data_IF_991594119025
#
_entry.id   IF_991594119025
#
_cell.length_a   1.000
_cell.length_b   1.000
_cell.length_c   1.000
_cell.angle_alpha   90.00
_cell.angle_beta   90.00
_cell.angle_gamma   90.00
#
_symmetry.space_group_name_H-M   'P 1'
#
loop_
_entity.id
_entity.type
_entity.pdbx_description
1 polymer ?
#
# COMPACT_ATOMS: atom_id res chain seq x y z
N UNK A 1 7.11 -11.37 -6.71
CA UNK A 1 5.77 -10.80 -7.19
C UNK A 1 5.20 -9.82 -6.80
N UNK A 2 4.91 -9.41 -5.11
CA UNK A 2 4.74 -8.35 -5.10
C UNK A 2 5.47 -6.91 -4.09
N UNK A 3 7.09 -7.79 -3.95
CA UNK A 3 8.04 -6.65 -3.85
C UNK A 3 8.91 -6.45 -4.80
N UNK A 4 8.25 -6.87 -6.31
CA UNK A 4 9.06 -6.66 -7.70
C UNK A 4 10.46 -7.20 -7.39
N UNK A 5 10.91 -7.95 -6.67
CA UNK A 5 11.48 -8.90 -6.80
C UNK A 5 11.95 -10.14 -8.43
N UNK A 6 12.91 -9.86 -8.80
CA UNK A 6 12.53 -10.37 -10.59
C UNK A 6 12.92 -12.23 -10.14
N UNK A 7 13.87 -12.83 -9.27
CA UNK A 7 13.99 -14.03 -8.99
C UNK A 7 13.56 -13.71 -7.16
N UNK A 8 13.64 -15.45 -6.83
CA UNK A 8 13.66 -15.58 -5.29
C UNK A 8 14.92 -16.33 -4.95
N UNK A 9 15.36 -15.55 -3.77
CA UNK A 9 16.59 -15.96 -3.50
C UNK A 9 15.99 -16.25 -2.06
N UNK A 10 16.14 -17.70 -1.62
CA UNK A 10 15.98 -17.90 -0.45
C UNK A 10 17.09 -17.53 0.87
N UNK A 11 18.03 -17.25 0.46
CA UNK A 11 19.08 -16.58 1.61
C UNK A 11 19.20 -15.00 2.15
N UNK A 12 18.21 -14.35 1.06
CA UNK A 12 18.00 -13.32 1.44
C UNK A 12 16.28 -12.57 1.26
N UNK A 13 15.57 -13.31 0.61
CA UNK A 13 14.49 -12.80 0.64
C UNK A 13 13.34 -13.54 1.73
N UNK A 14 14.07 -14.52 1.97
CA UNK A 14 12.68 -14.79 3.36
C UNK A 14 12.43 -14.35 4.64
N UNK A 15 13.86 -13.93 4.69
CA UNK A 15 14.26 -12.57 5.96
C UNK A 15 13.69 -11.50 5.66
N UNK A 16 13.72 -11.18 4.64
CA UNK A 16 13.35 -9.34 4.03
C UNK A 16 11.61 -9.67 3.97
N UNK A 17 11.31 -10.66 3.68
CA UNK A 17 9.60 -10.90 3.57
C UNK A 17 9.40 -11.03 5.03
N UNK A 18 9.85 -11.35 6.33
CA UNK A 18 9.38 -11.74 7.31
C UNK A 18 9.80 -10.72 8.14
N UNK A 19 10.81 -9.51 8.02
CA UNK A 19 10.40 -8.44 8.12
C UNK A 19 9.79 -7.38 8.37
N UNK A 20 9.51 -7.64 6.85
CA UNK A 20 8.41 -6.31 6.02
C UNK A 20 7.00 -6.90 7.27
N UNK A 21 6.82 -8.43 7.11
CA UNK A 21 5.50 -8.86 7.79
C UNK A 21 5.43 -8.41 9.36
N UNK A 22 6.59 -8.21 10.01
CA UNK A 22 6.84 -7.52 11.75
C UNK A 22 6.59 -6.14 11.31
N UNK A 23 7.68 -5.36 10.45
CA UNK A 23 7.07 -3.68 10.41
C UNK A 23 5.83 -3.20 10.20
N UNK A 24 5.03 -3.93 9.13
CA UNK A 24 3.84 -3.37 8.94
C UNK A 24 2.78 -3.58 10.12
N UNK A 25 2.99 -4.72 11.11
CA UNK A 25 2.45 -4.45 12.38
C UNK A 25 2.91 -3.31 13.41
N UNK A 26 3.75 -2.48 13.56
CA UNK A 26 4.34 -1.60 14.55
C UNK A 26 3.20 -0.50 14.13
N UNK A 27 2.91 0.13 12.85
CA UNK A 27 2.01 0.89 12.89
C UNK A 27 0.82 0.30 11.87
N UNK A 28 -0.67 1.26 12.29
CA UNK A 28 -1.79 1.11 11.45
C UNK A 28 -1.16 1.45 9.65
N UNK A 29 -1.32 0.34 8.82
CA UNK A 29 -0.50 0.65 8.03
C UNK A 29 -1.99 0.23 6.99
N UNK A 30 -1.98 1.30 5.68
CA UNK A 30 -2.94 0.67 4.29
C UNK A 30 -2.01 -0.24 3.38
N UNK A 31 -2.13 -1.35 3.37
CA UNK A 31 -1.48 -2.44 2.61
C UNK A 31 -1.58 -2.44 1.19
N UNK A 32 -2.30 -1.63 0.68
CA UNK A 32 -2.96 -1.60 -1.07
C UNK A 32 -2.11 -0.62 -1.18
N UNK A 33 -2.48 0.42 -0.72
CA UNK A 33 -1.48 1.96 -0.70
C UNK A 33 -0.19 2.05 -0.45
N UNK A 34 0.51 0.82 0.45
CA UNK A 34 1.61 0.72 0.95
C UNK A 34 2.84 -0.07 -0.42
N UNK A 35 2.15 -1.38 -0.78
CA UNK A 35 2.79 -1.69 -2.17
C UNK A 35 2.84 -1.09 -3.28
N UNK A 36 1.24 -0.21 -3.04
CA UNK A 36 2.06 0.84 -4.60
C UNK A 36 2.56 1.95 -4.67
N UNK A 37 2.53 2.35 -3.39
CA UNK A 37 3.53 3.53 -3.43
C UNK A 37 5.49 2.63 -3.03
N UNK A 38 5.58 1.46 -2.50
CA UNK A 38 7.18 0.90 -2.48
C UNK A 38 7.35 0.11 -4.65
N UNK A 39 6.09 0.42 -5.20
CA UNK A 39 6.73 0.31 -6.59
C UNK A 39 7.46 2.00 -7.13
N UNK A 40 7.18 3.13 -6.58
CA UNK A 40 7.11 3.89 -7.10
C UNK A 40 9.01 4.78 -6.24
N UNK A 41 9.60 3.75 -5.60
CA UNK A 41 10.27 4.09 -5.04
C UNK A 41 12.08 3.77 -6.00
N UNK A 42 13.00 4.85 -5.90
CA UNK A 42 13.77 4.68 -6.62
C UNK A 42 15.07 3.60 -5.87
N UNK A 43 14.82 2.51 -6.88
CA UNK A 43 16.02 1.65 -6.67
C UNK A 43 17.11 1.74 -7.05
N UNK A 44 17.58 2.97 -8.05
CA UNK A 44 18.64 2.48 -8.85
C UNK A 44 19.69 3.24 -8.30
N UNK A 45 19.33 4.02 -7.64
CA UNK A 45 20.17 5.33 -6.75
C UNK A 45 20.54 4.76 -5.55
N UNK A 46 21.49 4.72 -5.00
CA UNK A 46 22.07 4.12 -3.34
C UNK A 46 21.41 5.32 -2.32
N UNK A 47 20.35 4.93 -1.43
CA UNK A 47 19.63 5.89 -0.80
C UNK A 47 21.16 5.91 0.38
N UNK A 48 22.16 5.18 0.64
CA UNK A 48 23.34 5.57 1.72
C UNK A 48 24.15 6.29 1.38
N UNK A 49 24.03 7.06 -0.10
CA UNK A 49 24.54 8.43 -0.72
C UNK A 49 23.95 9.62 -0.21
N UNK A 50 22.68 9.62 0.06
CA UNK A 50 22.34 10.57 0.23
C UNK A 50 22.03 11.77 1.44
N UNK A 51 22.37 11.20 2.76
CA UNK A 51 22.26 11.76 3.93
C UNK A 51 21.15 12.12 4.77
N UNK A 52 20.01 11.59 3.91
CA UNK A 52 18.47 11.51 4.28
C UNK A 52 18.19 10.94 6.06
N UNK A 53 17.24 11.41 6.65
CA UNK A 53 17.32 11.22 7.72
C UNK A 53 16.28 9.50 7.78
N UNK A 54 16.51 8.92 8.64
CA UNK A 54 15.12 7.83 8.42
C UNK A 54 13.63 7.75 8.02
N UNK A 55 13.31 9.12 8.95
CA UNK A 55 11.91 9.72 8.37
C UNK A 55 11.69 10.26 6.47
N UNK A 56 12.29 10.52 6.48
CA UNK A 56 12.88 11.48 4.97
C UNK A 56 13.01 10.54 4.07
N UNK A 57 13.83 9.18 4.34
CA UNK A 57 13.30 7.67 3.66
C UNK A 57 12.39 7.28 3.24
N UNK A 58 11.49 7.46 4.16
CA UNK A 58 10.37 6.68 4.22
C UNK A 58 8.89 7.24 3.37
N UNK A 59 9.51 9.11 3.03
CA UNK A 59 8.39 9.70 2.68
C UNK A 59 7.82 9.49 1.10
N UNK A 60 8.02 8.80 0.67
CA UNK A 60 7.25 7.87 -0.53
C UNK A 60 5.98 6.81 0.22
N UNK A 61 6.38 6.48 1.45
CA UNK A 61 5.35 5.27 1.72
C UNK A 61 4.36 6.04 2.89
N UNK A 62 4.79 7.14 3.10
CA UNK A 62 3.62 8.36 4.38
C UNK A 62 2.11 8.33 4.06
N UNK A 63 1.81 8.24 2.48
CA UNK A 63 0.24 7.93 2.41
C UNK A 63 0.17 7.06 3.02
N UNK A 64 0.70 5.73 3.30
CA UNK A 64 0.07 4.36 3.63
C UNK A 64 0.27 4.32 4.98
N UNK A 65 0.83 5.29 6.11
CA UNK A 65 0.64 5.06 7.60
C UNK A 65 -0.93 6.28 7.43
N UNK A 66 -1.93 5.33 8.68
CA UNK A 66 -3.24 6.07 8.70
C UNK A 66 -3.12 7.72 10.08
N UNK A 67 -2.06 7.03 10.83
CA UNK A 67 -1.42 8.49 11.57
C UNK A 67 0.02 8.56 11.53
N UNK A 68 0.66 8.97 10.29
CA UNK A 68 2.00 9.43 9.95
C UNK A 68 2.63 9.89 11.27
N UNK A 69 1.86 11.17 11.53
CA UNK A 69 2.77 12.00 12.34
C UNK A 69 2.76 11.69 13.94
N UNK A 70 2.18 10.26 14.34
CA UNK A 70 2.53 9.45 15.79
C UNK A 70 3.36 8.63 15.43
N UNK A 71 4.17 8.30 13.85
CA UNK A 71 5.10 7.65 14.08
C UNK A 71 6.47 7.64 14.86
N UNK A 72 6.79 6.58 15.87
CA UNK A 72 7.75 6.88 16.58
C UNK A 72 9.39 6.44 15.63
N UNK A 73 10.04 7.15 16.00
CA UNK A 73 11.56 7.30 15.76
C UNK A 73 11.94 5.45 15.39
N UNK A 74 11.73 4.60 16.57
CA UNK A 74 11.77 3.12 16.20
C UNK A 74 11.18 3.06 14.98
N UNK A 75 9.83 3.28 15.06
CA UNK A 75 9.33 2.91 13.72
C UNK A 75 9.88 3.24 12.15
N UNK A 76 10.23 4.50 12.40
CA UNK A 76 11.12 5.14 11.51
C UNK A 76 12.32 4.39 11.16
N UNK A 77 13.22 4.10 11.87
CA UNK A 77 14.33 3.41 12.23
C UNK A 77 14.31 1.91 11.31
N UNK A 78 13.38 1.41 12.24
CA UNK A 78 13.04 -0.11 11.16
C UNK A 78 12.77 -0.37 9.97
N UNK A 79 11.76 0.82 9.81
CA UNK A 79 11.36 0.64 8.14
C UNK A 79 12.17 1.20 7.22
N UNK A 80 13.22 2.51 7.89
CA UNK A 80 14.01 2.74 6.78
C UNK A 80 15.05 1.90 6.61
N UNK A 81 15.90 0.86 7.55
CA UNK A 81 16.57 -0.09 7.46
C UNK A 81 16.22 -0.94 6.47
N UNK A 82 14.70 -1.31 6.67
CA UNK A 82 14.22 -2.61 5.75
C UNK A 82 14.34 -1.98 4.58
N UNK A 83 13.90 -0.47 4.21
CA UNK A 83 14.01 -0.57 2.84
C UNK A 83 15.37 -0.39 2.38
N UNK A 84 16.59 -0.02 2.93
CA UNK A 84 18.04 0.14 2.39
C UNK A 84 18.01 -1.76 2.18
N UNK A 85 17.84 -2.61 3.00
CA UNK A 85 17.81 -3.94 2.44
C UNK A 85 16.94 -4.34 1.30
N UNK A 86 15.61 -3.52 1.58
CA UNK A 86 15.01 -3.87 0.21
C UNK A 86 15.40 -3.45 -0.84
N UNK A 87 15.70 -1.91 -0.98
CA UNK A 87 16.48 -1.53 -2.08
C UNK A 87 18.08 -2.19 -2.77
N UNK A 88 19.05 -2.74 -1.89
CA UNK A 88 19.88 -3.56 -2.12
C UNK A 88 19.72 -4.58 -2.64
N UNK A 89 18.90 -5.79 -2.45
CA UNK A 89 18.04 -6.38 -2.58
C UNK A 89 17.47 -6.42 -4.43
N UNK A 90 17.24 -5.56 -4.57
CA UNK A 90 16.17 -4.93 -5.79
C UNK A 90 17.49 -4.41 -6.76
N UNK A 91 18.44 -4.03 -6.53
CA UNK A 91 19.87 -3.71 -7.30
C UNK A 91 20.25 -5.09 -7.88
N UNK A 92 20.20 -6.41 -6.89
CA UNK A 92 21.19 -7.27 -7.51
C UNK A 92 20.37 -7.84 -8.52
N UNK A 93 18.65 -7.69 -8.87
CA UNK A 93 17.98 -7.76 -10.17
C UNK A 93 18.63 -7.70 -11.63
N UNK A 94 19.05 -6.41 -11.74
CA UNK A 94 19.31 -5.58 -12.97
C UNK A 94 18.74 -5.51 -13.44
N UNK A 95 17.22 -4.98 -12.57
CA UNK A 95 16.04 -4.47 -13.37
C UNK A 95 16.12 -2.61 -13.23
N UNK A 96 15.40 -2.55 -14.55
CA UNK A 96 15.03 -0.80 -14.20
C UNK A 96 13.67 -0.59 -13.07
N UNK A 97 13.56 0.65 -12.52
CA UNK A 97 12.50 1.16 -11.84
C UNK A 97 11.39 1.06 -12.44
N UNK A 98 11.42 1.36 -14.19
CA UNK A 98 10.12 1.46 -14.86
C UNK A 98 9.60 -0.23 -15.30
N UNK A 99 10.46 -1.24 -15.47
CA UNK A 99 10.31 -2.77 -15.26
C UNK A 99 9.35 -3.27 -13.72
N UNK A 100 10.25 -3.04 -13.22
CA UNK A 100 9.84 -3.14 -11.45
C UNK A 100 8.27 -2.70 -11.35
N UNK A 101 8.26 -1.72 -11.53
CA UNK A 101 7.17 -0.70 -11.33
C UNK A 101 5.97 -1.54 -11.97
N UNK A 102 6.11 -1.28 -13.17
CA UNK A 102 5.08 -2.43 -14.16
C UNK A 102 4.80 -4.01 -13.25
N UNK A 103 5.38 -4.56 -13.28
CA UNK A 103 5.91 -6.02 -12.40
C UNK A 103 4.99 -5.88 -11.34
N UNK A 104 5.58 -5.15 -9.81
CA UNK A 104 4.26 -5.00 -9.17
C UNK A 104 2.98 -4.50 -9.54
N UNK A 105 2.93 -3.35 -10.18
CA UNK A 105 1.86 -2.81 -10.07
C UNK A 105 0.38 -3.89 -11.20
N UNK A 106 1.26 -4.67 -12.09
CA UNK A 106 0.39 -6.03 -12.52
C UNK A 106 -0.03 -7.10 -11.31
N UNK A 107 0.53 -7.33 -9.86
CA UNK A 107 0.03 -8.19 -8.99
C UNK A 107 -0.59 -7.19 -7.54
N UNK A 108 -0.17 -5.59 -7.59
CA UNK A 108 -0.48 -5.42 -6.66
C UNK A 108 -1.76 -4.05 -6.76
N UNK A 109 -3.07 -4.46 -6.81
CA UNK A 109 -3.65 -3.43 -7.49
C UNK A 109 -4.06 -2.19 -6.72
N UNK A 110 -4.52 -0.97 -7.25
CA UNK A 110 -4.67 0.18 -7.00
C UNK A 110 -6.01 0.07 -6.30
N UNK A 111 -7.19 -0.31 -6.46
CA UNK A 111 -8.58 -0.31 -5.91
C UNK A 111 -8.75 -1.64 -5.70
N UNK A 112 -9.42 -1.39 -4.31
CA UNK A 112 -9.68 -2.49 -3.84
C UNK A 112 -11.34 -2.18 -3.13
N UNK A 113 -12.61 -3.22 -3.03
CA UNK A 113 -13.92 -2.90 -1.93
C UNK A 113 -13.34 -2.84 -0.89
N UNK A 114 -13.27 -1.81 -0.27
CA UNK A 114 -13.12 -1.56 1.14
C UNK A 114 -14.55 -1.24 1.49
N UNK A 115 -14.64 -1.45 3.02
CA UNK A 115 -15.87 -1.90 3.68
C UNK A 115 -16.87 -0.30 3.43
N UNK A 116 -15.79 0.61 3.70
CA UNK A 116 -16.45 1.91 3.86
C UNK A 116 -17.40 2.67 2.45
N UNK A 117 -16.57 1.83 1.30
CA UNK A 117 -16.89 2.10 0.13
C UNK A 117 -18.23 1.49 -0.33
N UNK A 118 -17.93 0.24 0.26
CA UNK A 118 -19.36 -0.87 0.38
C UNK A 118 -20.68 -0.14 0.88
N UNK A 119 -20.20 0.18 2.37
CA UNK A 119 -21.70 0.48 2.76
C UNK A 119 -21.88 2.06 2.34
N UNK A 120 -21.19 3.08 1.97
CA UNK A 120 -21.48 4.03 0.95
C UNK A 120 -22.93 3.73 -0.01
N UNK A 121 -22.50 2.84 -0.74
CA UNK A 121 -23.31 2.57 -1.89
C UNK A 121 -24.05 1.23 -1.56
N UNK A 122 -24.16 1.01 -0.30
CA UNK A 122 -25.16 0.62 0.69
C UNK A 122 -26.66 1.36 0.75
N UNK A 123 -26.10 2.71 1.09
CA UNK A 123 -26.37 4.01 2.25
C UNK A 123 -27.45 4.56 0.98
N UNK A 124 -26.85 4.79 -0.42
CA UNK A 124 -27.26 5.34 -1.41
C UNK A 124 -28.12 4.25 -2.38
N UNK A 125 -28.29 3.54 -1.81
CA UNK A 125 -28.83 2.45 -2.61
C UNK A 125 -30.08 2.32 -1.84
N UNK A 126 -30.15 2.33 -0.67
CA UNK A 126 -31.51 2.27 0.22
C UNK A 126 -32.44 3.37 -0.22
N UNK A 127 -31.62 4.43 -0.29
CA UNK A 127 -32.57 5.80 -0.49
C UNK A 127 -32.41 5.57 -1.92
N UNK A 128 -32.46 4.98 -2.80
CA UNK A 128 -33.38 4.52 -4.46
C UNK A 128 -32.03 5.24 -5.95
N UNK A 129 -30.47 5.59 -5.18
CA UNK A 129 -29.67 6.15 -5.81
C UNK A 129 -28.66 4.87 -6.01
N UNK A 130 -28.50 4.02 -7.34
CA UNK A 130 -27.53 3.14 -7.32
C UNK A 130 -26.65 3.49 -8.11
N UNK A 131 -25.81 4.62 -7.99
CA UNK A 131 -25.14 5.12 -9.13
C UNK A 131 -23.53 4.66 -8.69
N UNK A 132 -23.62 4.71 -7.34
CA UNK A 132 -22.11 4.62 -6.76
C UNK A 132 -21.79 2.67 -6.66
N UNK A 133 -22.94 2.16 -7.21
CA UNK A 133 -22.74 0.53 -6.92
C UNK A 133 -22.37 0.24 -8.06
N UNK A 134 -22.53 0.81 -9.26
CA UNK A 134 -21.91 0.79 -10.86
C UNK A 134 -20.78 1.36 -10.81
N UNK A 135 -20.64 2.51 -10.33
CA UNK A 135 -19.19 3.27 -10.68
C UNK A 135 -18.56 2.14 -9.93
N UNK A 136 -18.37 1.84 -8.35
CA UNK A 136 -17.51 0.75 -7.95
C UNK A 136 -17.36 -0.66 -8.70
N UNK A 137 -18.02 -1.22 -9.34
CA UNK A 137 -18.02 -2.50 -10.21
C UNK A 137 -17.32 -1.91 -11.53
N UNK A 138 -17.72 -0.85 -11.88
CA UNK A 138 -16.72 -0.48 -13.07
C UNK A 138 -15.09 0.07 -12.78
N UNK A 139 -14.92 0.56 -11.27
CA UNK A 139 -13.36 0.68 -11.11
C UNK A 139 -12.85 -0.88 -10.94
N UNK A 140 -13.72 -1.16 -10.09
CA UNK A 140 -13.57 -3.04 -9.95
C UNK A 140 -12.72 -3.67 -11.18
N UNK A 141 -13.52 -3.66 -12.25
CA UNK A 141 -12.98 -4.54 -13.16
C UNK A 141 -11.88 -4.43 -13.45
N UNK A 142 -10.80 -3.04 -13.45
CA UNK A 142 -9.62 -2.90 -13.78
C UNK A 142 -8.79 -2.45 -12.29
N UNK A 143 -8.74 -3.31 -11.20
CA UNK A 143 -8.19 -3.04 -10.20
C UNK A 143 -6.76 -2.67 -9.71
N UNK A 144 -5.81 -3.20 -11.02
CA UNK A 144 -4.87 -2.93 -11.13
C UNK A 144 -4.29 -2.06 -12.00
N UNK A 145 -5.16 -1.27 -12.74
CA UNK A 145 -4.90 -0.40 -14.19
C UNK A 145 -4.83 1.02 -13.29
N UNK A 146 -4.57 2.24 -13.46
CA UNK A 146 -4.54 3.79 -13.27
C UNK A 146 -5.50 3.96 -14.17
N UNK A 147 -6.67 4.62 -13.15
CA UNK A 147 -7.49 5.21 -13.95
C UNK A 147 -7.77 6.49 -13.04
N UNK A 148 -7.35 7.51 -13.89
CA UNK A 148 -7.05 8.76 -13.54
C UNK A 148 -8.21 9.66 -12.58
N UNK A 149 -9.29 9.33 -13.39
CA UNK A 149 -11.09 10.18 -13.25
C UNK A 149 -11.46 9.54 -12.01
N UNK A 150 -10.77 8.50 -11.27
CA UNK A 150 -11.21 7.65 -10.00
C UNK A 150 -10.51 7.68 -9.42
N UNK A 151 -9.35 8.38 -8.56
CA UNK A 151 -8.39 8.28 -7.92
C UNK A 151 -9.38 8.43 -6.03
N UNK A 152 -10.36 9.00 -6.12
CA UNK A 152 -10.94 9.07 -4.80
C UNK A 152 -11.38 7.78 -4.44
N UNK A 153 -11.37 6.47 -5.33
CA UNK A 153 -11.52 4.58 -5.08
C UNK A 153 -10.42 4.52 -4.78
N UNK A 154 -9.45 4.99 -4.72
CA UNK A 154 -7.62 4.36 -4.35
C UNK A 154 -7.67 4.83 -3.01
N UNK A 155 -8.05 6.17 -2.26
CA UNK A 155 -8.01 6.86 -0.83
C UNK A 155 -7.69 5.55 -0.15
N UNK A 156 -7.29 6.15 1.35
CA UNK A 156 -7.51 5.56 2.54
C UNK A 156 -8.86 5.41 2.80
N UNK A 157 -9.42 4.65 3.89
CA UNK A 157 -10.44 4.76 4.71
C UNK A 157 -10.48 6.16 5.51
N UNK A 158 -11.45 7.10 5.47
CA UNK A 158 -11.51 8.34 6.21
C UNK A 158 -11.79 8.17 7.73
N UNK A 159 -11.30 8.81 8.43
CA UNK A 159 -11.69 8.68 10.01
C UNK A 159 -13.12 8.09 10.37
N UNK A 160 -13.99 8.74 10.10
CA UNK A 160 -15.19 8.85 10.09
C UNK A 160 -15.97 7.02 9.95
N UNK A 161 -15.60 6.59 9.24
CA UNK A 161 -15.23 5.29 9.16
C UNK A 161 -14.94 4.70 9.86
N UNK A 162 -13.94 4.92 10.75
CA UNK A 162 -13.54 3.81 12.12
C UNK A 162 -14.37 3.25 13.12
N UNK A 163 -15.52 4.19 12.93
CA UNK A 163 -15.94 4.35 14.26
C UNK A 163 -17.71 3.68 13.83
N UNK A 164 -17.50 3.58 12.36
CA UNK A 164 -19.24 3.34 11.89
C UNK A 164 -19.56 1.93 11.26
N UNK A 165 -20.78 1.58 12.02
CA UNK A 165 -21.25 -0.26 11.97
C UNK A 165 -20.80 -0.19 10.25
N UNK A 166 -20.79 -1.38 10.10
CA UNK A 166 -20.25 -2.27 8.73
C UNK A 166 -19.09 -1.49 8.15
N UNK A 167 -18.17 -0.61 8.85
CA UNK A 167 -17.11 0.20 7.73
C UNK A 167 -15.91 -0.61 8.56
N UNK A 168 -15.94 -0.89 9.69
CA UNK A 168 -15.06 -0.76 10.71
C UNK A 168 -15.05 -2.46 12.22
N UNK A 169 -16.31 -2.59 12.28
CA UNK A 169 -16.84 -3.99 12.84
C UNK A 169 -17.48 -5.08 11.96
N UNK A 170 -17.01 -5.81 11.39
CA UNK A 170 -17.75 -6.85 10.40
C UNK A 170 -18.49 -7.72 11.80
N UNK A 171 -19.76 -7.35 11.52
CA UNK A 171 -20.63 -8.28 12.01
C UNK A 171 -20.49 -9.42 12.12
N UNK A 172 -19.61 -10.19 12.49
CA UNK A 172 -20.00 -12.11 12.67
C UNK A 172 -21.66 -12.43 13.11
N UNK A 173 -21.85 -12.79 12.78
CA UNK A 173 -23.52 -13.17 12.72
C UNK A 173 -23.44 -14.48 13.16
N UNK A 174 -23.18 -14.44 14.57
CA UNK A 174 -23.87 -15.93 14.79
C UNK A 174 -25.07 -16.50 14.89
#
# INVERSE_FOLDING_TARGET
AKLGLAEFQSDTDEELVKELLSMLQLAETDMTIFYRQLATIDCEQDPSSTGLSPRERMAPLMEAYYVADQLTDEVCETTANWLDRYHNRVRQDNTTNANRREQMNRVNPKYVLRNYLAQMAIDRSEQGDHGLISELLDVLRNPYDEQPDKQEFAKRRPDWARHRPGCSMLSCSS
#
